data_IF_542799398211
#
_entry.id   IF_542799398211
#
_cell.length_a   1.000
_cell.length_b   1.000
_cell.length_c   1.000
_cell.angle_alpha   90.00
_cell.angle_beta   90.00
_cell.angle_gamma   90.00
#
_symmetry.space_group_name_H-M   'P 1'
#
loop_
_entity.id
_entity.type
_entity.pdbx_description
1 polymer ?
#
# COMPACT_ATOMS: atom_id res chain seq x y z
N UNK A 1 -30.55 -9.17 22.95
CA UNK A 1 -28.93 -8.30 22.31
C UNK A 1 -28.36 -9.72 22.09
N UNK A 2 -27.52 -9.10 20.49
CA UNK A 2 -27.27 -10.21 19.51
C UNK A 2 -25.72 -10.09 20.55
N UNK A 3 -25.03 -11.13 20.70
CA UNK A 3 -23.83 -11.17 21.36
C UNK A 3 -22.53 -10.45 20.54
N UNK A 4 -21.80 -10.08 21.18
CA UNK A 4 -21.01 -8.89 20.36
C UNK A 4 -19.85 -10.50 20.11
N UNK A 5 -19.29 -10.66 18.70
CA UNK A 5 -18.54 -11.20 18.50
C UNK A 5 -17.37 -11.43 19.33
N UNK A 6 -16.86 -12.52 19.83
CA UNK A 6 -15.75 -12.64 20.73
C UNK A 6 -14.56 -11.89 19.79
N UNK A 7 -13.77 -11.12 20.51
CA UNK A 7 -12.20 -10.62 20.31
C UNK A 7 -11.69 -11.83 20.51
N UNK A 8 -10.91 -12.29 19.65
CA UNK A 8 -9.90 -13.34 19.73
C UNK A 8 -9.71 -14.23 20.67
N UNK A 9 -10.41 -15.62 19.53
CA UNK A 9 -9.89 -16.98 21.27
C UNK A 9 -8.60 -17.18 21.08
N UNK A 10 -7.76 -17.01 22.76
CA UNK A 10 -6.71 -18.12 22.92
C UNK A 10 -5.40 -17.64 22.27
N UNK A 11 -4.42 -18.01 22.32
CA UNK A 11 -3.26 -17.94 21.99
C UNK A 11 -3.09 -17.04 20.63
N UNK A 12 -2.13 -16.09 20.31
CA UNK A 12 -1.87 -16.02 19.21
C UNK A 12 -1.20 -17.04 17.91
N UNK A 13 -2.10 -17.74 17.48
CA UNK A 13 -0.61 -18.86 16.59
C UNK A 13 -1.51 -19.15 15.72
N UNK A 14 -1.15 -19.67 14.30
CA UNK A 14 -2.15 -20.02 13.36
C UNK A 14 -3.14 -21.22 13.61
N UNK A 15 -2.83 -21.63 15.00
CA UNK A 15 -4.28 -23.03 15.53
C UNK A 15 -5.66 -22.04 15.94
N UNK A 16 -5.15 -21.04 15.54
CA UNK A 16 -6.63 -19.63 16.30
C UNK A 16 -7.34 -19.80 15.39
N UNK A 17 -9.17 -20.17 15.20
CA UNK A 17 -9.51 -20.26 14.43
C UNK A 17 -10.31 -19.58 13.34
N UNK A 18 -10.24 -18.03 13.91
CA UNK A 18 -9.89 -16.51 13.97
C UNK A 18 -9.02 -16.24 12.42
N UNK A 19 -7.78 -16.89 13.03
CA UNK A 19 -6.53 -16.45 11.75
C UNK A 19 -6.81 -17.36 10.94
N UNK A 20 -7.11 -18.98 10.99
CA UNK A 20 -6.77 -19.75 9.51
C UNK A 20 -8.22 -19.82 9.18
N UNK A 21 -9.55 -18.89 9.39
CA UNK A 21 -10.47 -18.98 8.36
C UNK A 21 -10.19 -16.90 7.76
N UNK A 22 -9.50 -16.66 8.10
CA UNK A 22 -8.79 -15.43 7.34
C UNK A 22 -7.79 -16.06 6.30
N UNK A 23 -6.96 -16.84 6.76
CA UNK A 23 -6.14 -17.22 5.97
C UNK A 23 -6.49 -17.97 5.04
N UNK A 24 -7.79 -18.95 4.83
CA UNK A 24 -8.51 -19.69 3.70
C UNK A 24 -9.25 -18.88 3.19
N UNK A 25 -9.83 -17.36 3.57
CA UNK A 25 -10.42 -16.93 2.86
C UNK A 25 -9.50 -16.01 1.65
N UNK A 26 -8.45 -15.56 2.19
CA UNK A 26 -7.24 -14.62 1.46
C UNK A 26 -6.78 -15.81 0.40
N UNK A 27 -6.35 -16.89 0.76
CA UNK A 27 -5.81 -17.91 -0.24
C UNK A 27 -6.86 -18.17 -1.37
N UNK A 28 -8.24 -18.26 -0.72
CA UNK A 28 -9.44 -18.58 -2.01
C UNK A 28 -9.46 -17.06 -2.65
N UNK A 29 -9.55 -15.59 -2.57
CA UNK A 29 -9.35 -14.67 -2.79
C UNK A 29 -8.16 -14.63 -4.21
N UNK A 30 -7.04 -14.63 -3.53
CA UNK A 30 -5.64 -14.76 -4.25
C UNK A 30 -5.80 -15.96 -5.56
N UNK A 31 -6.45 -16.75 -5.25
CA UNK A 31 -6.46 -18.58 -6.64
C UNK A 31 -7.01 -17.51 -7.83
N UNK A 32 -8.79 -17.17 -7.01
CA UNK A 32 -9.53 -16.17 -8.36
C UNK A 32 -9.39 -15.44 -8.59
N UNK A 33 -8.33 -14.53 -8.26
CA UNK A 33 -7.64 -13.37 -8.67
C UNK A 33 -6.76 -13.72 -9.98
N UNK A 34 -5.33 -14.80 -9.52
CA UNK A 34 -4.59 -15.11 -10.42
C UNK A 34 -5.38 -15.71 -11.58
N UNK A 35 -6.62 -15.60 -11.97
CA UNK A 35 -7.53 -16.65 -13.06
C UNK A 35 -8.16 -15.23 -13.25
N UNK A 36 -8.68 -13.89 -12.73
CA UNK A 36 -9.76 -12.99 -13.07
C UNK A 36 -8.91 -12.88 -14.76
N UNK A 37 -9.98 -13.06 -15.63
CA UNK A 37 -9.69 -12.42 -17.01
C UNK A 37 -10.65 -11.64 -17.69
N UNK A 38 -11.98 -11.80 -16.33
CA UNK A 38 -13.27 -10.88 -17.00
C UNK A 38 -13.66 -9.76 -16.15
N UNK A 39 -14.21 -8.70 -15.91
CA UNK A 39 -14.33 -7.38 -15.12
C UNK A 39 -15.18 -7.88 -14.30
N UNK A 40 -16.38 -8.74 -14.24
CA UNK A 40 -17.32 -9.43 -13.48
C UNK A 40 -16.73 -10.06 -12.57
N UNK A 41 -15.38 -10.97 -12.99
CA UNK A 41 -14.93 -11.70 -11.82
C UNK A 41 -13.79 -10.90 -10.73
N UNK A 42 -13.16 -9.15 -11.56
CA UNK A 42 -12.38 -8.63 -10.89
C UNK A 42 -13.68 -7.69 -10.17
N UNK A 43 -14.56 -7.31 -10.26
CA UNK A 43 -15.56 -6.64 -9.45
C UNK A 43 -15.72 -7.59 -8.10
N UNK A 44 -16.41 -8.64 -8.30
CA UNK A 44 -16.50 -9.59 -6.94
C UNK A 44 -15.51 -9.98 -6.31
N UNK A 45 -14.69 -9.77 -7.06
CA UNK A 45 -13.42 -10.14 -6.01
C UNK A 45 -12.92 -8.84 -5.02
N UNK A 46 -12.93 -7.84 -5.56
CA UNK A 46 -13.19 -6.73 -5.14
C UNK A 46 -14.18 -5.98 -4.01
N UNK A 47 -15.35 -6.62 -3.98
CA UNK A 47 -16.30 -6.86 -3.30
C UNK A 47 -15.95 -8.08 -1.72
N UNK A 48 -15.66 -8.63 -2.35
CA UNK A 48 -14.97 -10.21 -1.39
C UNK A 48 -13.96 -9.24 -0.24
N UNK A 49 -12.87 -8.72 -1.34
CA UNK A 49 -11.70 -8.45 0.01
C UNK A 49 -12.52 -7.73 0.08
N UNK A 50 -13.41 -6.53 0.47
CA UNK A 50 -13.67 -5.72 1.00
C UNK A 50 -14.55 -5.64 2.34
N UNK A 51 -14.97 -6.81 2.17
CA UNK A 51 -16.15 -7.50 2.45
C UNK A 51 -14.99 -8.63 4.25
N UNK A 52 -14.26 -9.09 3.34
CA UNK A 52 -13.09 -9.84 4.38
C UNK A 52 -12.49 -8.80 5.13
N UNK A 53 -11.76 -7.71 4.82
CA UNK A 53 -11.16 -6.45 5.79
C UNK A 53 -12.08 -6.13 6.87
N UNK A 54 -13.79 -5.57 6.52
CA UNK A 54 -14.01 -4.63 7.31
C UNK A 54 -14.90 -5.96 8.20
N UNK A 55 -14.41 -7.51 8.04
CA UNK A 55 -14.83 -8.57 9.22
C UNK A 55 -13.95 -8.71 9.94
N UNK A 56 -12.55 -8.41 9.30
CA UNK A 56 -11.49 -9.11 10.45
C UNK A 56 -10.47 -8.22 10.81
N UNK A 57 -10.88 -6.54 10.43
CA UNK A 57 -10.07 -5.72 11.25
C UNK A 57 -10.20 -5.35 12.70
N UNK A 58 -11.64 -5.98 12.72
CA UNK A 58 -12.15 -5.82 14.71
C UNK A 58 -11.57 -6.73 15.01
N UNK A 59 -11.39 -8.14 14.95
CA UNK A 59 -11.48 -9.34 15.08
C UNK A 59 -9.84 -9.92 15.32
N UNK A 60 -8.87 -8.85 14.73
CA UNK A 60 -7.71 -9.31 14.81
C UNK A 60 -6.90 -8.37 15.10
N UNK A 61 -5.55 -8.43 16.13
CA UNK A 61 -4.56 -7.59 16.34
C UNK A 61 -3.92 -6.58 15.35
N UNK A 62 -3.79 -5.44 15.38
CA UNK A 62 -3.60 -4.40 13.87
C UNK A 62 -2.62 -4.79 13.79
N UNK A 63 -1.47 -5.06 14.36
CA UNK A 63 0.01 -5.26 13.75
C UNK A 63 -0.48 -6.50 12.51
N UNK A 64 -1.01 -7.50 12.78
CA UNK A 64 -0.78 -8.53 12.02
C UNK A 64 -2.18 -8.59 11.03
N UNK A 65 -3.38 -8.09 11.06
CA UNK A 65 -3.98 -7.36 10.02
C UNK A 65 -3.27 -6.54 8.85
N UNK A 66 -2.95 -5.45 9.43
CA UNK A 66 -2.00 -5.12 8.50
C UNK A 66 -1.28 -5.07 8.02
N UNK A 67 -0.17 -6.26 8.36
CA UNK A 67 0.96 -6.68 7.76
C UNK A 67 -0.07 -7.86 6.50
N UNK A 68 -0.79 -8.17 6.93
CA UNK A 68 -1.51 -8.78 5.89
C UNK A 68 -2.64 -8.78 4.73
N UNK A 69 -2.56 -7.48 5.44
CA UNK A 69 -3.18 -6.13 4.45
C UNK A 69 -2.14 -5.99 3.42
N UNK A 70 -1.23 -5.84 3.80
CA UNK A 70 0.13 -5.00 2.63
C UNK A 70 0.41 -6.21 1.65
N UNK A 71 0.69 -7.60 2.47
CA UNK A 71 0.86 -8.65 1.45
C UNK A 71 -0.07 -9.10 0.52
N UNK A 72 -1.36 -8.77 0.59
CA UNK A 72 -2.51 -8.67 -0.32
C UNK A 72 -2.86 -7.30 -1.34
N UNK A 73 -1.80 -6.16 -1.43
CA UNK A 73 -1.57 -5.41 -1.22
C UNK A 73 -0.32 -5.76 -2.79
N UNK A 74 0.91 -6.61 -2.31
CA UNK A 74 2.11 -6.80 -2.98
C UNK A 74 1.57 -7.56 -4.15
N UNK A 75 1.08 -8.80 -4.14
CA UNK A 75 0.28 -9.49 -4.87
C UNK A 75 -0.88 -8.78 -5.68
N UNK A 76 -1.71 -7.82 -5.39
CA UNK A 76 -2.50 -7.15 -6.13
C UNK A 76 -1.48 -6.76 -7.38
N UNK A 77 -0.87 -5.63 -6.57
CA UNK A 77 0.12 -4.99 -7.70
C UNK A 77 0.98 -5.86 -8.64
N UNK A 78 1.14 -6.93 -8.38
CA UNK A 78 2.32 -7.94 -8.74
C UNK A 78 1.15 -8.42 -10.15
N UNK A 79 0.14 -9.07 -9.70
CA UNK A 79 -0.86 -9.05 -10.73
C UNK A 79 -1.53 -8.08 -11.64
N UNK A 80 -0.91 -6.34 -11.67
CA UNK A 80 -0.75 -5.15 -12.13
C UNK A 80 -2.56 -4.42 -11.79
N UNK A 81 -3.02 -5.21 -10.66
CA UNK A 81 -4.17 -4.70 -10.05
C UNK A 81 -4.03 -3.43 -9.43
N UNK A 82 -3.57 -2.68 -9.60
CA UNK A 82 -2.82 -1.29 -9.34
C UNK A 82 -4.03 -0.48 -8.69
N UNK A 83 -5.64 -0.38 -9.28
CA UNK A 83 -6.31 0.10 -8.52
C UNK A 83 -7.22 -0.51 -7.27
N UNK A 84 -7.05 -1.47 -7.51
CA UNK A 84 -7.63 -2.70 -6.20
C UNK A 84 -6.25 -2.62 -5.01
N UNK A 85 -5.30 -3.29 -5.02
CA UNK A 85 -4.21 -2.74 -4.23
C UNK A 85 -4.20 -1.41 -3.70
N UNK A 86 -4.24 -0.22 -4.54
CA UNK A 86 -3.95 1.02 -3.60
C UNK A 86 -5.45 1.38 -2.92
N UNK A 87 -6.57 1.02 -3.18
CA UNK A 87 -7.85 1.36 -2.77
C UNK A 87 -8.29 0.18 -1.78
N UNK A 88 -8.15 -1.15 -2.10
CA UNK A 88 -8.07 -1.82 -0.66
C UNK A 88 -7.13 -1.88 -0.17
N UNK A 89 -6.29 -1.79 -0.06
CA UNK A 89 -4.91 -2.36 0.52
C UNK A 89 -4.32 -1.10 0.80
N UNK A 90 -3.06 -0.54 0.19
CA UNK A 90 -1.92 0.64 0.73
C UNK A 90 -3.16 1.90 1.31
N UNK A 91 -4.16 1.97 0.72
CA UNK A 91 -5.22 3.27 1.07
C UNK A 91 -5.46 3.15 2.03
N UNK A 92 -6.25 1.82 2.49
CA UNK A 92 -7.00 1.28 3.71
C UNK A 92 -6.20 1.30 4.52
N UNK A 93 -4.60 0.78 4.68
CA UNK A 93 -3.61 1.47 5.66
C UNK A 93 -3.44 2.76 6.13
N UNK A 94 -2.72 3.59 4.74
CA UNK A 94 -2.87 4.91 5.23
C UNK A 94 -4.12 5.93 5.37
N UNK A 95 -5.46 5.37 5.90
CA UNK A 95 -6.54 5.91 6.70
C UNK A 95 -6.20 6.08 7.88
N UNK A 96 -5.50 5.27 8.50
CA UNK A 96 -4.96 5.77 9.88
C UNK A 96 -4.50 7.37 10.25
N UNK A 97 -4.03 8.25 9.41
CA UNK A 97 -3.27 8.92 9.43
C UNK A 97 -4.07 10.29 8.98
N UNK A 98 -5.79 9.83 8.79
CA UNK A 98 -6.33 10.72 8.38
C UNK A 98 -6.35 10.88 6.66
N UNK A 99 -7.08 12.10 6.16
CA UNK A 99 -6.96 12.90 5.29
C UNK A 99 -5.87 13.05 4.32
N UNK A 100 -4.91 12.92 3.22
CA UNK A 100 -3.69 14.22 3.53
C UNK A 100 -3.89 13.60 1.84
N UNK A 101 -3.41 14.98 1.01
CA UNK A 101 -2.89 15.13 -0.57
C UNK A 101 -1.24 14.98 -0.07
N UNK A 102 -0.44 14.07 -1.00
CA UNK A 102 0.77 13.97 -1.26
C UNK A 102 1.31 15.97 -1.22
N UNK A 103 0.73 16.39 -2.24
CA UNK A 103 1.62 17.49 -2.20
C UNK A 103 1.19 18.92 -1.16
N UNK A 104 0.39 17.90 -0.15
CA UNK A 104 0.80 19.26 1.00
C UNK A 104 2.09 18.58 2.19
N UNK A 105 1.94 17.54 1.86
CA UNK A 105 3.81 17.00 2.39
C UNK A 105 4.85 17.58 1.47
N UNK A 106 5.46 18.68 2.08
CA UNK A 106 6.79 18.82 1.27
C UNK A 106 7.73 19.13 1.69
N UNK A 107 8.67 18.31 2.68
CA UNK A 107 9.47 18.53 3.95
C UNK A 107 9.27 17.59 5.00
N UNK A 108 10.44 16.92 5.02
CA UNK A 108 11.18 15.58 5.83
C UNK A 108 10.17 16.08 7.16
N UNK A 109 10.35 16.87 7.95
CA UNK A 109 9.83 17.40 9.37
C UNK A 109 8.44 17.18 9.09
N UNK A 110 7.55 17.42 8.23
CA UNK A 110 5.90 17.34 7.81
C UNK A 110 5.71 16.28 7.96
N UNK A 111 6.57 15.30 6.78
CA UNK A 111 6.30 14.05 6.87
C UNK A 111 6.61 12.83 8.04
N UNK A 112 7.48 13.26 9.02
CA UNK A 112 7.25 12.38 10.14
C UNK A 112 6.59 13.08 11.06
N UNK A 113 6.37 13.79 10.96
CA UNK A 113 4.96 14.65 12.25
C UNK A 113 3.90 14.06 11.95
N UNK A 114 3.43 13.78 10.82
CA UNK A 114 2.01 13.22 10.10
C UNK A 114 2.10 11.72 10.02
N UNK A 115 3.32 11.00 9.38
CA UNK A 115 3.34 9.63 9.18
C UNK A 115 3.60 8.72 10.49
N UNK A 116 5.09 9.24 11.49
CA UNK A 116 6.04 8.59 11.63
C UNK A 116 6.13 9.67 13.78
N UNK A 117 4.50 10.02 14.09
CA UNK A 117 4.80 10.87 15.50
C UNK A 117 5.59 9.37 16.43
N UNK A 118 6.15 9.77 17.12
CA UNK A 118 6.38 8.82 18.50
C UNK A 118 8.10 8.03 18.17
N UNK A 119 8.81 7.48 18.83
CA UNK A 119 10.19 6.87 19.02
C UNK A 119 9.92 5.95 18.46
N UNK A 120 9.58 5.56 17.33
CA UNK A 120 9.79 4.24 16.16
C UNK A 120 9.74 2.94 17.16
N UNK A 121 8.96 2.21 16.89
CA UNK A 121 9.35 0.65 16.47
C UNK A 121 9.60 0.66 14.76
N UNK A 122 10.60 0.26 14.32
CA UNK A 122 11.16 -0.02 13.68
C UNK A 122 10.50 -0.91 11.88
N UNK A 123 9.75 -1.84 12.89
CA UNK A 123 8.52 -2.60 12.52
C UNK A 123 7.14 -1.50 11.91
N UNK A 124 6.60 -0.77 12.91
CA UNK A 124 5.95 0.36 12.18
C UNK A 124 5.97 1.29 11.10
N UNK A 125 7.38 1.14 11.19
CA UNK A 125 7.56 2.08 10.09
C UNK A 125 7.95 1.60 8.91
N UNK A 126 8.37 0.54 8.80
CA UNK A 126 8.28 -0.57 7.66
C UNK A 126 7.07 -0.32 6.79
N UNK A 127 6.13 -0.85 7.77
CA UNK A 127 4.60 -0.62 7.02
C UNK A 127 4.29 0.37 6.60
N UNK A 128 4.62 1.69 7.19
CA UNK A 128 4.24 2.87 6.69
C UNK A 128 4.84 3.20 5.92
N UNK A 129 6.38 3.37 5.38
CA UNK A 129 6.93 3.28 4.90
C UNK A 129 6.44 2.78 2.79
N UNK A 130 6.41 1.45 3.32
CA UNK A 130 5.80 0.77 2.55
C UNK A 130 4.92 0.73 2.19
N UNK A 131 3.72 0.99 2.93
CA UNK A 131 2.24 1.69 2.34
C UNK A 131 2.33 2.78 1.07
N UNK A 132 3.23 3.77 1.86
CA UNK A 132 3.36 5.20 1.18
C UNK A 132 3.97 4.64 -0.33
N UNK A 133 5.08 4.07 -0.26
CA UNK A 133 5.89 4.01 -1.12
C UNK A 133 4.46 2.87 -2.20
N UNK A 134 4.18 2.33 -1.88
CA UNK A 134 3.59 0.85 -2.55
C UNK A 134 2.54 1.72 -3.50
N UNK A 135 1.53 2.59 -2.42
CA UNK A 135 0.38 3.55 -2.92
C UNK A 135 1.31 4.58 -4.07
N UNK A 136 2.14 5.11 -3.76
CA UNK A 136 2.44 5.84 -4.66
C UNK A 136 2.65 5.75 -6.01
N UNK A 137 3.51 4.26 -6.19
CA UNK A 137 3.49 3.24 -7.40
C UNK A 137 2.54 2.69 -7.56
N UNK A 138 1.19 2.56 -7.15
CA UNK A 138 0.37 2.04 -7.70
C UNK A 138 -0.19 3.04 -8.63
N UNK A 139 -0.46 4.36 -8.18
CA UNK A 139 -1.21 5.71 -8.06
C UNK A 139 -0.35 5.89 -9.84
N UNK A 140 0.75 5.81 -9.83
CA UNK A 140 1.65 6.33 -10.70
C UNK A 140 0.80 5.09 -12.29
N UNK A 141 1.18 4.00 -11.70
CA UNK A 141 0.83 3.14 -13.16
C UNK A 141 -0.48 2.98 -13.18
N UNK A 142 -1.33 3.47 -12.32
CA UNK A 142 -2.71 4.10 -12.75
C UNK A 142 -2.92 5.46 -13.82
N UNK A 143 -2.16 6.32 -13.37
CA UNK A 143 -1.91 7.44 -14.63
C UNK A 143 -1.57 6.65 -15.72
N UNK A 144 -0.50 5.97 -15.39
CA UNK A 144 -0.03 5.10 -17.25
C UNK A 144 -0.93 5.13 -17.56
N UNK A 145 -1.81 4.20 -16.98
CA UNK A 145 -2.75 3.06 -17.90
C UNK A 145 -3.79 4.07 -18.52
N UNK A 146 -4.12 5.19 -17.89
CA UNK A 146 -5.01 6.29 -18.71
C UNK A 146 -4.66 6.89 -19.67
N UNK A 147 -3.02 7.31 -19.22
CA UNK A 147 -2.18 8.21 -20.53
C UNK A 147 -0.48 7.49 -20.83
N UNK A 148 -0.94 6.59 -21.42
CA UNK A 148 0.35 5.63 -21.49
C UNK A 148 1.69 6.53 -21.94
N UNK A 149 1.95 7.77 -22.48
CA UNK A 149 2.59 8.55 -22.86
C UNK A 149 2.68 9.77 -22.46
N UNK A 150 1.98 9.55 -21.25
CA UNK A 150 1.71 11.82 -20.29
C UNK A 150 2.15 12.39 -20.95
N UNK A 151 1.10 12.59 -22.01
CA UNK A 151 0.90 13.75 -22.64
C UNK A 151 0.49 14.84 -22.11
N UNK A 152 -0.81 14.37 -21.15
CA UNK A 152 -2.03 15.25 -20.78
C UNK A 152 -1.00 16.02 -19.56
N UNK A 153 -0.76 17.65 -19.13
CA UNK A 153 -0.57 18.29 -18.23
C UNK A 153 -1.17 17.91 -16.63
N UNK A 154 -2.12 17.04 -16.88
CA UNK A 154 -2.79 16.74 -15.59
C UNK A 154 -2.18 15.54 -14.93
N UNK A 155 -1.72 14.75 -16.00
CA UNK A 155 -0.98 13.30 -15.91
C UNK A 155 0.30 13.65 -15.76
N UNK A 156 1.06 14.54 -16.32
CA UNK A 156 2.56 14.74 -16.11
C UNK A 156 2.46 15.56 -14.73
N UNK A 157 1.47 16.59 -13.84
CA UNK A 157 1.66 17.06 -12.80
C UNK A 157 1.18 16.65 -11.64
N UNK A 158 0.72 14.92 -11.75
CA UNK A 158 0.74 13.98 -10.76
C UNK A 158 1.80 13.29 -10.72
N UNK A 159 2.32 12.53 -11.62
CA UNK A 159 3.12 11.94 -11.68
C UNK A 159 5.11 12.83 -11.22
N UNK A 160 4.23 14.04 -11.57
CA UNK A 160 5.62 15.15 -10.80
C UNK A 160 5.53 14.73 -9.43
N UNK A 161 4.03 15.12 -8.60
CA UNK A 161 3.63 15.29 -7.19
C UNK A 161 4.19 13.52 -6.47
N UNK A 162 3.80 12.58 -7.36
CA UNK A 162 4.24 10.87 -7.04
C UNK A 162 5.70 11.17 -6.49
N UNK A 163 6.52 11.55 -7.73
CA UNK A 163 8.33 11.40 -8.23
C UNK A 163 8.91 12.38 -6.28
N UNK A 164 8.43 13.72 -6.22
CA UNK A 164 8.34 14.49 -5.52
C UNK A 164 8.42 13.56 -3.97
N UNK A 165 6.65 12.83 -3.98
CA UNK A 165 6.45 12.12 -2.43
C UNK A 165 7.13 10.97 -2.33
N UNK A 166 7.88 10.13 -3.48
CA UNK A 166 8.55 8.86 -3.37
C UNK A 166 10.16 9.24 -3.13
N UNK A 167 10.47 10.72 -3.55
CA UNK A 167 12.37 11.35 -3.14
C UNK A 167 11.89 11.51 -1.34
N UNK A 168 10.85 12.07 -0.69
CA UNK A 168 10.43 12.47 0.53
C UNK A 168 10.68 10.82 1.62
N UNK A 169 9.57 10.02 1.12
CA UNK A 169 9.97 8.31 1.75
C UNK A 169 11.54 7.95 1.62
N UNK A 170 12.03 8.21 0.69
CA UNK A 170 13.52 7.47 0.58
C UNK A 170 14.17 8.78 1.25
N UNK A 171 14.18 9.87 1.56
CA UNK A 171 14.85 10.71 2.02
C UNK A 171 14.99 10.42 3.88
N UNK A 172 13.78 10.06 4.08
CA UNK A 172 13.23 9.97 5.58
C UNK A 172 13.52 8.29 6.23
N UNK A 173 13.99 7.60 4.95
CA UNK A 173 14.36 6.05 4.63
C UNK A 173 15.83 6.16 4.95
N UNK A 174 16.47 6.68 4.28
CA UNK A 174 18.28 6.65 3.75
C UNK A 174 18.78 6.60 5.51
N UNK A 175 18.56 7.40 6.17
CA UNK A 175 19.64 7.06 7.69
C UNK A 175 18.91 6.27 7.89
N UNK A 176 18.09 4.92 7.84
CA UNK A 176 17.49 3.80 8.93
C UNK A 176 18.17 2.38 7.69
N UNK A 177 19.22 1.70 8.16
CA UNK A 177 19.83 0.50 7.49
C UNK A 177 18.60 -0.39 7.21
N UNK A 178 17.90 -0.92 8.39
CA UNK A 178 17.00 -1.64 8.17
C UNK A 178 15.60 -1.85 7.24
N UNK A 179 16.02 -0.38 6.73
CA UNK A 179 14.67 -0.34 5.64
C UNK A 179 15.29 -0.03 4.54
N UNK A 180 16.87 0.13 4.14
CA UNK A 180 17.39 0.12 3.12
C UNK A 180 16.91 -0.31 1.71
N UNK A 181 16.00 -1.71 2.17
CA UNK A 181 15.46 -2.08 1.08
C UNK A 181 14.32 -1.18 0.72
N UNK A 182 13.70 -0.31 0.94
CA UNK A 182 12.93 0.34 0.37
C UNK A 182 13.29 1.71 -0.58
N UNK A 183 14.26 1.95 0.03
CA UNK A 183 14.94 2.97 -1.08
C UNK A 183 15.18 1.71 -1.80
N UNK A 184 16.36 0.68 -2.48
CA UNK A 184 16.16 0.37 -3.41
C UNK A 184 14.91 -0.01 -4.16
N UNK A 185 14.36 -0.77 -3.57
CA UNK A 185 12.27 -0.53 -4.59
C UNK A 185 12.16 0.93 -5.16
N UNK A 186 12.51 1.90 -4.50
CA UNK A 186 12.36 3.07 -5.25
C UNK A 186 13.14 3.51 -6.05
N UNK A 187 14.56 3.27 -5.87
CA UNK A 187 15.43 3.65 -7.52
C UNK A 187 14.86 2.48 -8.40
N UNK A 188 14.25 1.49 -8.21
CA UNK A 188 14.71 0.53 -9.18
C UNK A 188 12.95 1.29 -10.20
N UNK A 189 12.41 1.79 -9.30
CA UNK A 189 10.90 2.56 -9.99
C UNK A 189 11.01 3.26 -10.54
N UNK A 190 12.14 4.64 -10.26
CA UNK A 190 12.65 5.81 -10.66
C UNK A 190 13.17 5.31 -11.71
N UNK A 191 13.78 4.51 -12.31
CA UNK A 191 15.10 4.05 -13.23
C UNK A 191 13.72 3.83 -14.00
N UNK A 192 12.40 2.73 -14.24
CA UNK A 192 11.23 2.25 -14.57
C UNK A 192 10.85 3.58 -15.30
N UNK A 193 10.90 4.68 -14.79
CA UNK A 193 10.13 6.23 -15.58
C UNK A 193 10.67 7.10 -16.43
N UNK A 194 10.73 6.53 -17.88
CA UNK A 194 11.70 7.12 -18.99
C UNK A 194 11.07 8.43 -18.98
N UNK A 195 10.08 8.85 -18.94
CA UNK A 195 9.47 10.39 -19.16
C UNK A 195 10.23 11.21 -18.33
N UNK A 196 10.30 11.34 -17.23
CA UNK A 196 10.84 12.18 -16.25
C UNK A 196 12.44 12.20 -15.59
N UNK A 197 13.22 10.87 -16.08
CA UNK A 197 14.15 10.79 -15.48
C UNK A 197 15.28 11.94 -16.84
N UNK A 198 14.75 11.83 -18.01
CA UNK A 198 15.35 13.41 -18.37
C UNK A 198 14.53 14.39 -18.64
N UNK A 199 13.82 15.04 -17.19
CA UNK A 199 13.85 16.25 -16.97
C UNK A 199 14.63 16.58 -15.34
N UNK A 200 14.70 15.49 -14.37
CA UNK A 200 15.24 15.30 -13.27
C UNK A 200 16.64 14.42 -13.42
N UNK A 201 17.33 15.48 -14.05
CA UNK A 201 19.21 15.47 -13.35
C UNK A 201 18.70 15.69 -11.72
N UNK A 202 18.63 14.78 -11.06
CA UNK A 202 18.93 14.79 -9.61
C UNK A 202 18.70 13.28 -9.16
N UNK A 203 19.56 12.48 -9.15
CA UNK A 203 19.99 11.46 -8.25
C UNK A 203 21.45 12.09 -7.97
N UNK A 204 21.99 12.42 -6.55
CA UNK A 204 23.34 12.22 -6.30
C UNK A 204 23.89 11.14 -6.69
#
# INVERSE_FOLDING_TARGET
>A
MEPMPAKFYGKFDEKNPVVASLEQKLNHFMRNMESATSHTTYTRGANDLSCIWNTYEKLLPDRYYHTKLLKIGDFLQHLKFYKLASWQCYGRYLQQFGSFRIDDITDVNTFKTTFLPDQFEIESAGLTLHSLQMNSICNYNIVKEADPRLLKLESQSKCTSILKFLRLIMQVTLPKEPLCWLIFNGIVFFKSMPYLSHKTHLLP
#
